data_IF_985328130332
#
_entry.id   IF_985328130332
#
_cell.length_a   1.000
_cell.length_b   1.000
_cell.length_c   1.000
_cell.angle_alpha   90.00
_cell.angle_beta   90.00
_cell.angle_gamma   90.00
#
_symmetry.space_group_name_H-M   'P 1'
#
loop_
_entity.id
_entity.type
_entity.pdbx_description
1 polymer ?
#
# COMPACT_ATOMS: atom_id res chain seq x y z
N UNK A 1 29.68 -20.85 1.62
CA UNK A 1 29.22 -19.68 1.96
C UNK A 1 27.77 -19.10 2.45
N UNK A 2 28.11 -18.36 2.92
CA UNK A 2 27.07 -17.51 3.71
C UNK A 2 26.24 -16.57 2.85
N UNK A 3 25.28 -16.36 3.13
CA UNK A 3 24.48 -14.87 2.44
C UNK A 3 25.36 -13.32 2.19
N UNK A 4 25.29 -13.49 3.67
CA UNK A 4 26.72 -12.23 4.33
C UNK A 4 28.09 -12.15 2.75
N UNK A 5 28.43 -13.59 2.81
CA UNK A 5 29.72 -13.44 2.05
C UNK A 5 29.51 -12.94 0.64
N UNK A 6 28.35 -13.65 0.04
CA UNK A 6 27.96 -13.61 -1.43
C UNK A 6 27.56 -12.50 -1.48
N UNK A 7 26.95 -11.52 -0.83
CA UNK A 7 26.43 -9.91 -0.79
C UNK A 7 27.96 -9.23 -0.78
N UNK A 8 28.66 -9.08 -0.30
CA UNK A 8 29.98 -8.74 -0.11
C UNK A 8 30.69 -8.87 -1.37
N UNK A 9 30.61 -10.24 -1.53
CA UNK A 9 31.27 -9.86 -2.93
C UNK A 9 30.23 -9.58 -4.32
N UNK A 10 29.21 -9.37 -4.50
CA UNK A 10 28.64 -8.97 -5.63
C UNK A 10 28.79 -7.66 -5.30
N UNK A 11 29.00 -6.62 -4.47
CA UNK A 11 28.86 -5.34 -4.00
C UNK A 11 30.54 -4.91 -4.42
N UNK A 12 31.16 -5.60 -3.95
CA UNK A 12 32.60 -5.10 -5.00
C UNK A 12 33.05 -5.36 -6.16
N UNK A 13 32.04 -6.50 -6.56
CA UNK A 13 32.60 -6.19 -8.34
C UNK A 13 31.14 -5.25 -8.97
N UNK A 14 30.21 -4.50 -8.26
CA UNK A 14 30.03 -2.96 -8.55
C UNK A 14 30.31 -1.87 -8.91
N UNK A 15 29.95 -0.90 -9.53
CA UNK A 15 30.29 0.13 -10.32
C UNK A 15 30.42 0.96 -8.22
N UNK A 16 30.38 2.10 -8.23
CA UNK A 16 30.44 3.03 -6.95
C UNK A 16 29.05 3.63 -7.13
N UNK A 17 28.15 3.93 -7.83
CA UNK A 17 26.84 3.85 -8.49
C UNK A 17 26.12 2.75 -7.85
N UNK A 18 26.32 2.10 -8.44
CA UNK A 18 25.32 0.37 -7.94
C UNK A 18 25.48 -0.12 -6.68
N UNK A 19 26.54 0.50 -6.04
CA UNK A 19 27.09 0.00 -4.38
C UNK A 19 26.25 1.02 -3.58
N UNK A 20 25.92 2.45 -4.32
CA UNK A 20 25.18 3.38 -3.32
C UNK A 20 23.43 2.69 -3.27
N UNK A 21 23.15 2.16 -4.62
CA UNK A 21 21.74 1.61 -4.79
C UNK A 21 21.56 0.19 -3.88
N UNK A 22 22.64 -0.42 -3.97
CA UNK A 22 22.69 -1.89 -2.70
C UNK A 22 22.22 -1.17 -1.34
N UNK A 23 22.91 -0.37 -0.83
CA UNK A 23 23.14 0.70 0.23
C UNK A 23 22.06 0.91 0.67
N UNK A 24 20.83 2.07 -0.03
CA UNK A 24 19.87 2.48 0.25
C UNK A 24 18.41 1.14 0.12
N UNK A 25 18.99 0.51 -0.76
CA UNK A 25 18.00 -0.98 -0.85
C UNK A 25 18.14 -1.72 0.68
N UNK A 26 19.10 -1.77 0.87
CA UNK A 26 19.48 -2.15 2.46
C UNK A 26 18.71 -1.27 3.48
N UNK A 27 18.81 0.05 3.61
CA UNK A 27 18.05 0.75 4.69
C UNK A 27 16.45 0.86 4.46
N UNK A 28 15.92 0.82 3.08
CA UNK A 28 14.30 0.44 2.63
C UNK A 28 13.72 -1.00 3.14
N UNK A 29 14.99 -2.16 2.78
CA UNK A 29 14.80 -3.14 3.72
C UNK A 29 14.56 -2.85 5.52
N UNK A 30 15.36 -2.47 5.98
CA UNK A 30 15.18 -2.29 7.41
C UNK A 30 13.85 -1.32 8.08
N UNK A 31 13.57 -0.51 7.12
CA UNK A 31 12.23 0.44 7.33
C UNK A 31 11.38 -0.29 7.11
N UNK A 32 11.09 -1.15 6.12
CA UNK A 32 10.13 -1.56 5.77
C UNK A 32 10.00 -2.92 7.51
N UNK A 33 10.93 -3.20 7.99
CA UNK A 33 11.14 -3.95 9.47
C UNK A 33 10.24 -3.14 10.70
N UNK A 34 10.45 -2.08 10.36
CA UNK A 34 9.71 -1.30 11.35
C UNK A 34 8.58 -1.04 11.07
N UNK A 35 7.43 -1.56 12.23
CA UNK A 35 5.92 -2.26 11.89
C UNK A 35 5.69 -1.04 11.63
N UNK A 36 5.27 -1.14 10.57
CA UNK A 36 3.71 -0.44 10.11
C UNK A 36 2.83 0.29 11.08
N UNK A 37 2.70 1.21 11.75
CA UNK A 37 1.76 1.34 12.57
C UNK A 37 0.66 0.84 12.15
N UNK A 38 -0.36 0.09 12.99
CA UNK A 38 -1.90 -0.68 12.75
C UNK A 38 -2.44 0.53 12.25
N UNK A 39 -3.04 -0.22 11.13
CA UNK A 39 -3.97 0.66 10.24
C UNK A 39 -5.02 1.51 11.38
N UNK A 40 -5.38 2.29 11.09
CA UNK A 40 -6.37 3.07 12.11
C UNK A 40 -7.73 2.38 11.74
N UNK A 41 -8.77 2.32 12.38
CA UNK A 41 -10.29 2.25 12.30
C UNK A 41 -10.20 3.40 11.31
N UNK A 42 -11.26 2.90 10.30
CA UNK A 42 -12.40 3.93 9.37
C UNK A 42 -13.45 3.94 10.01
N UNK A 43 -14.11 3.61 11.10
CA UNK A 43 -14.84 3.74 11.88
C UNK A 43 -15.21 5.16 11.87
N UNK A 44 -16.79 5.70 12.23
CA UNK A 44 -16.38 6.81 12.67
C UNK A 44 -15.96 7.95 11.91
N UNK A 45 -14.80 7.51 10.69
CA UNK A 45 -14.05 8.59 10.08
C UNK A 45 -15.42 10.04 9.33
N UNK A 46 -16.15 9.48 9.45
CA UNK A 46 -17.45 10.75 9.08
C UNK A 46 -18.65 11.12 9.93
N UNK A 47 -18.47 10.49 10.86
CA UNK A 47 -19.72 10.97 12.35
C UNK A 47 -19.76 12.57 12.52
N UNK A 48 -18.37 13.19 12.73
CA UNK A 48 -18.25 14.30 12.44
C UNK A 48 -19.49 15.54 10.98
N UNK A 49 -19.73 14.84 9.95
CA UNK A 49 -20.43 15.50 9.30
C UNK A 49 -21.82 15.35 9.30
N UNK A 50 -22.70 16.59 9.59
CA UNK A 50 -24.05 16.12 9.50
C UNK A 50 -24.99 15.58 8.12
N UNK A 51 -24.76 14.49 8.29
CA UNK A 51 -24.84 13.74 6.67
C UNK A 51 -25.57 12.76 7.19
N UNK A 52 -26.83 12.39 6.83
CA UNK A 52 -28.08 11.58 7.38
C UNK A 52 -28.07 10.97 5.84
N UNK A 53 -27.47 9.24 6.06
CA UNK A 53 -27.72 8.63 4.45
C UNK A 53 -28.74 7.76 4.70
N UNK A 54 -29.71 7.49 4.31
CA UNK A 54 -30.27 6.55 4.42
C UNK A 54 -29.72 5.10 3.43
N UNK A 55 -30.87 4.35 3.70
CA UNK A 55 -30.77 2.84 2.75
C UNK A 55 -31.33 3.35 1.33
N UNK A 56 -32.23 4.34 1.43
CA UNK A 56 -33.29 4.70 -0.16
C UNK A 56 -31.84 5.56 -0.70
N UNK A 57 -31.19 6.37 -0.28
CA UNK A 57 -30.00 6.98 -0.65
C UNK A 57 -29.73 6.43 -1.66
N UNK A 58 -28.86 5.24 -0.99
CA UNK A 58 -27.76 4.12 -1.59
C UNK A 58 -28.85 3.75 -2.37
N UNK A 59 -29.56 3.02 -2.71
CA UNK A 59 -30.38 2.09 -3.82
C UNK A 59 -30.71 3.15 -4.44
N UNK A 60 -31.07 4.71 -4.31
CA UNK A 60 -31.18 5.45 -5.41
C UNK A 60 -29.61 5.56 -6.39
N UNK A 61 -28.84 6.19 -5.28
CA UNK A 61 -27.68 6.21 -6.36
C UNK A 61 -27.12 5.18 -6.87
N UNK A 62 -27.11 4.04 -6.70
CA UNK A 62 -26.95 2.67 -7.13
C UNK A 62 -27.51 2.16 -8.17
N UNK A 63 -28.97 2.90 -8.78
CA UNK A 63 -29.73 2.40 -9.67
C UNK A 63 -29.75 3.52 -10.73
N UNK A 64 -28.92 4.60 -10.03
CA UNK A 64 -28.39 5.73 -11.17
C UNK A 64 -27.31 5.43 -11.83
N UNK A 65 -26.46 5.31 -10.87
CA UNK A 65 -24.49 5.12 -11.55
C UNK A 65 -24.68 3.49 -12.15
N UNK A 66 -25.32 2.61 -11.64
CA UNK A 66 -25.63 1.48 -12.31
C UNK A 66 -26.47 0.27 -12.86
N UNK A 67 -27.22 1.21 -13.13
CA UNK A 67 -28.77 0.83 -13.90
C UNK A 67 -28.50 0.33 -15.06
N UNK A 68 -28.05 0.10 -15.86
CA UNK A 68 -27.15 -0.19 -17.07
C UNK A 68 -26.05 -0.90 -16.80
N UNK A 69 -25.33 -1.35 -15.54
CA UNK A 69 -24.51 -1.90 -15.49
C UNK A 69 -24.61 -3.52 -16.32
N UNK A 70 -23.75 -4.08 -17.42
CA UNK A 70 -23.82 -5.29 -17.89
C UNK A 70 -24.11 -6.42 -16.76
N UNK A 71 -24.53 -7.37 -16.79
CA UNK A 71 -24.82 -7.92 -16.14
C UNK A 71 -24.97 -9.56 -16.17
N UNK A 72 -24.75 -9.65 -17.61
CA UNK A 72 -24.85 -10.87 -18.82
C UNK A 72 -23.39 -11.19 -19.89
N UNK A 73 -21.99 -12.15 -19.20
CA UNK A 73 -21.53 -11.73 -20.30
C UNK A 73 -20.89 -12.78 -20.99
#
# INVERSE_FOLDING_TARGET
MTVEEKIVQCVRELPPEDQEKVREFAEDLQRRKAERPPLRSLEGLWAKYDFDLTDEDIKEARREMWGNFPRDF
#
